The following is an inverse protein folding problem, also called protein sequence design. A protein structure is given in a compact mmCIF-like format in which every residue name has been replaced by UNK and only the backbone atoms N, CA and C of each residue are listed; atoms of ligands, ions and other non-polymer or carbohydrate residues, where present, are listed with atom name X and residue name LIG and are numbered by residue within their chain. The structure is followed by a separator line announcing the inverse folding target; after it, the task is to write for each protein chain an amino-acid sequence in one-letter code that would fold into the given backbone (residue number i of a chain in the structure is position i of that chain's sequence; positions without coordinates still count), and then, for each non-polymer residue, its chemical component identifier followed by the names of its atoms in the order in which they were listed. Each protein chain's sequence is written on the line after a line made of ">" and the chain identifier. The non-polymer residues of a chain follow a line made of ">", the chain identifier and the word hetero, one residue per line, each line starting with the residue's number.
data_IF_337483880287
#
_entry.id   IF_337483880287
#
_cell.length_a   1.000
_cell.length_b   1.000
_cell.length_c   1.000
_cell.angle_alpha   90.00
_cell.angle_beta   90.00
_cell.angle_gamma   90.00
#
_symmetry.space_group_name_H-M   'P 1'
#
loop_
_entity.id
_entity.type
_entity.pdbx_description
1 polymer ?
#
# COMPACT_ATOMS: atom_id res chain seq x y z
N UNK A 1 5.34 -4.54 5.16
CA UNK A 1 6.45 -3.44 5.78
C UNK A 1 4.91 -2.13 6.43
N UNK A 2 5.16 -1.39 6.73
CA UNK A 2 4.00 -0.26 7.25
C UNK A 2 3.94 1.04 6.39
N UNK A 3 3.25 1.61 6.62
CA UNK A 3 2.89 2.85 5.56
C UNK A 3 3.93 3.95 5.68
N UNK A 4 4.96 3.92 6.68
CA UNK A 4 5.95 4.94 6.50
C UNK A 4 6.94 4.30 5.91
N UNK A 5 7.08 2.91 6.44
CA UNK A 5 8.42 2.73 5.20
C UNK A 5 7.90 2.23 3.72
N UNK A 6 6.46 1.87 3.28
CA UNK A 6 6.05 1.79 2.11
C UNK A 6 6.31 3.18 1.21
N UNK A 7 6.11 4.34 1.95
CA UNK A 7 6.05 5.46 1.21
C UNK A 7 7.05 5.72 0.98
N UNK A 8 8.63 5.31 1.88
CA UNK A 8 10.08 5.58 1.54
C UNK A 8 10.62 4.65 0.54
N UNK A 9 10.00 3.47 0.31
CA UNK A 9 10.02 2.43 -0.87
C UNK A 9 10.14 2.36 -1.83
N UNK A 10 8.75 2.76 -2.02
CA UNK A 10 8.10 3.06 -3.57
C UNK A 10 8.14 4.46 -4.02
N UNK A 11 8.50 5.68 -2.86
CA UNK A 11 8.64 6.69 -3.21
C UNK A 11 7.28 7.35 -3.92
N UNK A 12 5.98 6.47 -3.07
CA UNK A 12 4.68 7.24 -3.15
C UNK A 12 4.56 8.00 -1.53
N UNK A 13 3.91 9.43 -1.81
CA UNK A 13 3.41 9.91 -0.49
C UNK A 13 2.40 9.30 0.19
N UNK A 14 2.94 9.28 1.55
CA UNK A 14 1.82 8.41 2.95
C UNK A 14 0.58 9.05 2.64
N UNK A 15 -0.08 9.97 2.22
CA UNK A 15 -1.30 10.03 2.00
C UNK A 15 -2.09 9.64 0.77
N UNK A 16 -0.96 9.27 -0.10
CA UNK A 16 -1.84 8.41 -1.32
C UNK A 16 -1.76 7.16 -0.67
N UNK A 17 -0.75 5.85 -0.17
CA UNK A 17 -0.66 4.73 0.24
C UNK A 17 -2.14 4.84 0.92
N UNK A 18 -2.43 6.31 1.66
CA UNK A 18 -3.94 5.89 2.71
C UNK A 18 -5.06 5.58 1.77
N UNK A 19 -4.91 6.79 0.40
CA UNK A 19 -6.09 6.60 0.00
C UNK A 19 -6.39 5.55 -1.41
N UNK A 20 -5.20 5.24 -1.74
CA UNK A 20 -5.37 3.76 -2.20
C UNK A 20 -5.94 2.54 -1.28
N UNK A 21 -5.55 2.53 -0.19
CA UNK A 21 -6.03 1.56 0.89
C UNK A 21 -7.66 1.69 1.47
N UNK A 22 -8.09 2.70 0.81
CA UNK A 22 -9.16 2.84 1.14
C UNK A 22 -10.39 2.44 -0.23
N UNK A 23 -9.65 2.68 -1.56
CA UNK A 23 -9.64 2.68 -2.84
C UNK A 23 -9.89 0.74 -3.34
N UNK A 24 -8.41 0.51 -2.81
CA UNK A 24 -8.21 -1.01 -3.10
C UNK A 24 -8.32 -2.07 -1.97
N UNK A 25 -9.20 -1.74 -1.01
CA UNK A 25 -9.25 -2.44 0.11
C UNK A 25 -9.76 -4.26 -0.06
N UNK A 26 -10.28 -3.96 -1.09
CA UNK A 26 -10.64 -5.66 -1.84
C UNK A 26 -9.71 -6.49 -2.42
N UNK A 27 -8.14 -5.40 -2.31
CA UNK A 27 -6.99 -6.26 -3.17
C UNK A 27 -6.29 -7.46 -2.17
N UNK A 28 -6.80 -6.99 -0.92
CA UNK A 28 -6.29 -7.97 0.69
C UNK A 28 -4.46 -7.74 0.67
N UNK A 29 -3.65 -6.66 -0.06
CA UNK A 29 -2.73 -5.92 0.32
C UNK A 29 -2.52 -4.99 1.19
N UNK A 30 -3.56 -4.70 1.71
CA UNK A 30 -3.39 -3.53 2.98
C UNK A 30 -3.84 -4.27 4.49
N UNK A 31 -3.64 -3.92 5.05
CA UNK A 31 -3.91 -4.94 6.61
C UNK A 31 -3.51 -4.00 7.76
N UNK A 32 -4.79 -3.90 8.16
CA UNK A 32 -5.10 -3.39 9.20
C UNK A 32 -4.75 -3.83 11.08
N UNK A 33 -3.65 -3.37 12.20
CA UNK A 33 -3.17 -3.90 13.19
C UNK A 33 -2.96 -2.66 13.92
N UNK A 34 -4.17 -2.94 14.95
CA UNK A 34 -4.23 -1.59 15.90
C UNK A 34 -4.91 -0.17 15.19
N UNK A 35 -3.87 0.39 15.26
CA UNK A 35 -3.74 1.51 14.55
C UNK A 35 -2.65 1.73 13.69
N UNK A 36 -2.13 0.68 13.36
CA UNK A 36 -0.99 0.63 11.90
C UNK A 36 -1.77 0.00 10.42
N UNK A 37 -1.74 1.16 10.09
CA UNK A 37 -2.02 0.36 8.63
C UNK A 37 -0.76 -0.32 7.67
N UNK A 38 -0.78 -1.77 7.34
CA UNK A 38 0.30 -1.99 7.18
C UNK A 38 0.12 -2.52 5.73
N UNK A 39 1.02 -3.09 5.19
CA UNK A 39 1.32 -3.64 3.59
C UNK A 39 1.68 -4.86 3.46
N UNK A 40 1.03 -5.75 2.77
CA UNK A 40 1.79 -7.04 2.38
C UNK A 40 2.14 -6.60 1.00
N UNK A 41 3.91 -6.69 1.46
CA UNK A 41 4.64 -6.12 0.27
C UNK A 41 4.89 -7.20 -1.37
N UNK A 42 4.78 -8.07 -0.90
CA UNK A 42 4.46 -9.09 -2.38
C UNK A 42 3.50 -8.59 -2.96
N UNK A 43 2.35 -8.68 -1.94
CA UNK A 43 0.94 -8.38 -3.11
C UNK A 43 0.30 -7.31 -3.48
N UNK A 44 1.46 -6.01 -3.05
CA UNK A 44 1.34 -4.51 -3.21
C UNK A 44 2.12 -4.60 -4.34
N UNK A 45 3.79 -5.20 -4.50
CA UNK A 45 4.26 -4.71 -5.52
C UNK A 45 3.60 -5.74 -6.71
N UNK A 46 3.09 -7.00 -6.41
CA UNK A 46 2.48 -7.30 -7.83
C UNK A 46 1.38 -6.60 -8.47
N UNK A 47 1.04 -5.69 -7.35
CA UNK A 47 -0.27 -4.60 -7.60
C UNK A 47 0.46 -4.02 -8.78
N UNK A 48 2.04 -3.03 -8.53
CA UNK A 48 2.41 -1.97 -8.53
C UNK A 48 3.11 -2.94 -10.09
N UNK A 49 3.39 -3.60 -10.46
CA UNK A 49 3.66 -4.41 -11.45
C UNK A 49 3.02 -4.58 -12.82
N UNK A 50 1.74 -4.82 -12.45
CA UNK A 50 0.39 -4.68 -13.06
C UNK A 50 -0.09 -3.44 -13.49
N UNK A 51 0.15 -2.33 -12.55
CA UNK A 51 -0.62 -1.08 -12.88
C UNK A 51 0.38 -0.41 -14.30
N UNK A 52 -0.82 0.34 -14.93
CA UNK A 52 0.02 0.74 -16.22
C UNK A 52 0.24 2.57 -15.25
N UNK A 53 -0.27 3.14 -14.08
CA UNK A 53 -0.37 4.43 -13.98
C UNK A 53 -0.40 4.31 -12.47
N UNK A 54 -0.24 5.18 -11.53
CA UNK A 54 -0.81 5.35 -10.57
C UNK A 54 -0.78 6.86 -9.68
#
# INVERSE_FOLDING_TARGET
>A
MDIKEAAEYYHIGEKKLREMAEVYSDYGFFLMNGNRLLIKREKFQEFLENATAI
#
